data_IF_501301477339
#
_entry.id   IF_501301477339
#
_cell.length_a   1.000
_cell.length_b   1.000
_cell.length_c   1.000
_cell.angle_alpha   90.00
_cell.angle_beta   90.00
_cell.angle_gamma   90.00
#
_symmetry.space_group_name_H-M   'P 1'
#
loop_
_entity.id
_entity.type
_entity.pdbx_description
1 polymer ?
#
# COMPACT_ATOMS: atom_id res chain seq x y z
N UNK A 1 45.09 50.51 17.37
CA UNK A 1 46.37 50.70 16.86
C UNK A 1 47.18 49.67 17.27
N UNK A 2 48.29 49.28 15.93
CA UNK A 2 49.16 48.69 16.59
C UNK A 2 49.42 47.43 17.30
N UNK A 3 49.55 46.08 17.02
CA UNK A 3 50.84 45.38 16.50
C UNK A 3 51.02 44.72 17.45
N UNK A 4 50.87 43.18 17.20
CA UNK A 4 51.68 41.92 16.83
C UNK A 4 53.38 42.00 17.59
N UNK A 5 53.40 40.28 17.58
CA UNK A 5 54.55 39.88 18.10
C UNK A 5 53.79 38.12 18.20
N UNK A 6 53.90 37.29 17.22
CA UNK A 6 55.03 36.77 16.48
C UNK A 6 56.21 35.30 16.76
N UNK A 7 55.91 34.52 16.76
CA UNK A 7 56.85 33.14 17.40
C UNK A 7 56.14 31.84 16.87
N UNK A 8 56.21 31.09 15.69
CA UNK A 8 56.93 30.65 14.50
C UNK A 8 58.22 29.65 15.30
N UNK A 9 57.70 28.14 14.92
CA UNK A 9 58.37 27.20 14.58
C UNK A 9 59.08 26.39 15.07
N UNK A 10 58.96 25.22 15.40
CA UNK A 10 60.17 24.20 14.97
C UNK A 10 59.66 22.63 15.74
N UNK A 11 59.40 21.28 15.10
CA UNK A 11 59.54 21.01 14.07
C UNK A 11 59.72 19.31 13.96
N UNK A 12 58.71 18.76 13.92
CA UNK A 12 59.41 17.26 13.43
C UNK A 12 58.75 16.91 12.35
N UNK A 13 59.04 16.69 10.84
CA UNK A 13 58.43 15.77 9.90
C UNK A 13 58.19 14.28 10.30
N UNK A 14 57.08 13.97 10.57
CA UNK A 14 56.79 12.59 10.38
C UNK A 14 56.18 12.13 9.16
N UNK A 15 56.96 11.97 8.13
CA UNK A 15 56.33 11.22 6.71
C UNK A 15 56.28 10.16 6.79
N UNK A 16 54.77 10.09 7.67
CA UNK A 16 53.72 8.67 7.11
C UNK A 16 53.76 8.25 5.99
N UNK A 17 53.79 7.94 5.13
CA UNK A 17 53.78 6.83 3.61
C UNK A 17 52.76 6.58 3.79
N UNK A 18 51.37 7.48 3.52
CA UNK A 18 50.29 7.43 3.02
C UNK A 18 50.19 6.12 1.99
N UNK A 19 50.11 5.01 2.56
CA UNK A 19 49.62 4.23 1.70
C UNK A 19 48.47 3.74 1.57
N UNK A 20 47.98 4.07 0.36
CA UNK A 20 46.71 3.43 -0.57
C UNK A 20 46.56 2.25 -0.25
N UNK A 21 45.62 1.80 0.56
CA UNK A 21 45.35 0.26 1.07
C UNK A 21 44.98 0.01 2.43
N UNK A 22 43.79 0.49 3.03
CA UNK A 22 43.80 -1.04 3.88
C UNK A 22 41.65 -0.66 3.97
N UNK A 23 41.25 -1.25 2.76
CA UNK A 23 39.18 -1.15 2.88
C UNK A 23 39.23 -2.91 3.39
N UNK A 24 40.19 -3.05 4.12
CA UNK A 24 40.47 -5.17 4.37
C UNK A 24 39.88 -4.64 5.72
N UNK A 25 39.33 -4.17 7.00
CA UNK A 25 39.45 -4.38 8.06
C UNK A 25 37.51 -3.96 8.61
N UNK A 26 36.70 -4.93 7.72
CA UNK A 26 35.94 -5.05 8.52
C UNK A 26 35.63 -7.01 7.45
N UNK A 27 36.62 -7.81 8.66
CA UNK A 27 36.37 -9.30 8.46
C UNK A 27 35.61 -10.18 8.56
N UNK A 28 33.99 -9.96 7.91
CA UNK A 28 33.36 -10.82 7.41
C UNK A 28 32.95 -11.23 6.23
N UNK A 29 32.65 -12.49 6.22
CA UNK A 29 31.81 -12.80 4.61
C UNK A 29 30.83 -11.43 4.01
N UNK A 30 30.42 -10.83 2.86
CA UNK A 30 29.62 -9.88 2.73
C UNK A 30 28.59 -10.47 1.31
N UNK A 31 27.09 -10.03 1.53
CA UNK A 31 26.35 -10.36 0.71
C UNK A 31 26.77 -9.79 -0.79
N UNK A 32 26.78 -8.29 -0.60
CA UNK A 32 27.09 -7.36 -1.22
C UNK A 32 27.32 -6.31 -0.71
N UNK A 33 28.21 -5.41 -1.33
CA UNK A 33 28.96 -3.99 -0.97
C UNK A 33 27.84 -3.13 -2.65
N UNK A 34 27.71 -1.97 -1.45
CA UNK A 34 26.84 -0.66 -2.11
C UNK A 34 28.24 0.26 -2.09
N UNK A 35 28.75 0.69 -2.91
CA UNK A 35 30.04 1.79 -3.11
C UNK A 35 31.26 0.52 -2.58
N UNK A 36 31.87 1.35 -1.14
CA UNK A 36 32.97 0.97 -0.40
C UNK A 36 32.12 0.48 0.98
N UNK A 37 31.04 0.03 1.38
CA UNK A 37 30.40 -0.30 2.32
C UNK A 37 29.65 -1.76 1.87
N UNK A 38 30.12 -2.70 2.96
CA UNK A 38 30.05 -4.12 3.07
C UNK A 38 28.38 -4.52 3.45
N UNK A 39 27.63 -5.01 3.28
CA UNK A 39 26.49 -5.67 3.51
C UNK A 39 26.81 -6.89 3.95
N UNK A 40 26.82 -7.52 5.26
CA UNK A 40 27.45 -8.92 5.82
C UNK A 40 26.21 -9.95 5.33
N UNK A 41 26.89 -11.47 4.85
CA UNK A 41 26.11 -12.40 5.33
C UNK A 41 25.11 -12.83 5.96
N UNK A 42 26.28 -12.41 7.37
CA UNK A 42 25.54 -12.60 8.30
C UNK A 42 24.21 -11.56 9.22
N UNK A 43 24.17 -10.51 8.64
CA UNK A 43 23.06 -9.38 8.39
C UNK A 43 21.83 -9.83 7.50
N UNK A 44 22.11 -10.17 6.88
CA UNK A 44 21.37 -10.83 5.58
C UNK A 44 20.53 -12.08 5.83
N UNK A 45 21.66 -12.79 6.73
CA UNK A 45 20.91 -14.06 7.14
C UNK A 45 20.27 -13.79 7.96
N UNK A 46 20.40 -13.11 8.90
CA UNK A 46 19.44 -12.53 10.12
C UNK A 46 18.23 -11.90 9.51
N UNK A 47 18.12 -11.08 8.69
CA UNK A 47 16.85 -10.71 8.40
C UNK A 47 15.74 -11.72 7.36
N UNK A 48 16.62 -12.31 6.61
CA UNK A 48 15.86 -13.45 6.21
C UNK A 48 15.18 -14.36 7.32
N UNK A 49 15.71 -14.76 7.91
CA UNK A 49 15.31 -15.86 8.78
C UNK A 49 14.03 -15.11 9.74
N UNK A 50 13.86 -13.72 10.29
CA UNK A 50 13.14 -12.56 10.88
C UNK A 50 11.69 -12.79 9.72
N UNK A 51 11.83 -12.43 8.65
CA UNK A 51 11.06 -12.17 7.47
C UNK A 51 10.47 -13.74 7.79
N UNK A 52 11.01 -14.98 7.29
CA UNK A 52 10.14 -16.48 7.29
C UNK A 52 9.58 -16.55 8.56
N UNK A 53 9.66 -16.62 9.95
CA UNK A 53 8.82 -16.44 11.02
C UNK A 53 7.86 -15.46 10.63
N UNK A 54 7.75 -14.56 9.80
CA UNK A 54 6.58 -13.38 9.99
C UNK A 54 5.98 -14.03 8.79
N UNK A 55 6.37 -14.23 7.81
CA UNK A 55 5.69 -15.43 6.56
C UNK A 55 4.86 -16.47 7.20
N UNK A 56 5.29 -17.03 8.03
CA UNK A 56 4.76 -18.19 8.72
C UNK A 56 3.78 -18.18 9.54
N UNK A 57 3.98 -17.23 10.90
CA UNK A 57 2.98 -16.34 11.68
C UNK A 57 2.02 -16.61 10.68
N UNK A 58 2.19 -16.24 9.21
CA UNK A 58 0.73 -15.75 8.65
C UNK A 58 0.44 -16.50 8.19
N UNK A 59 0.92 -18.05 8.25
CA UNK A 59 0.50 -18.91 7.57
C UNK A 59 0.82 -19.52 6.00
N UNK A 60 2.28 -18.88 5.74
CA UNK A 60 3.08 -19.72 4.85
C UNK A 60 3.89 -21.02 5.42
N UNK A 61 4.05 -21.65 4.39
CA UNK A 61 4.82 -22.90 4.63
C UNK A 61 5.94 -23.22 3.58
N UNK A 62 7.03 -23.16 4.12
CA UNK A 62 8.47 -22.91 3.21
C UNK A 62 8.81 -24.29 3.02
N UNK A 63 8.40 -25.25 3.42
CA UNK A 63 8.20 -26.83 2.61
C UNK A 63 7.39 -27.61 1.97
N UNK A 64 6.62 -26.57 1.57
CA UNK A 64 5.52 -26.32 0.40
C UNK A 64 6.09 -26.14 -1.07
N UNK A 65 5.96 -26.64 -2.50
CA UNK A 65 5.94 -26.55 -3.27
C UNK A 65 6.08 -24.57 -3.60
N UNK A 66 4.87 -24.18 -3.14
CA UNK A 66 4.66 -22.28 -3.20
C UNK A 66 5.61 -22.00 -2.13
N UNK A 67 6.06 -21.96 -1.12
CA UNK A 67 7.16 -21.44 -0.15
C UNK A 67 8.15 -21.52 -0.60
N UNK A 68 8.39 -22.94 -1.48
CA UNK A 68 9.69 -22.94 -2.14
C UNK A 68 9.97 -22.40 -3.21
N UNK A 69 9.10 -22.01 -4.08
CA UNK A 69 8.66 -20.60 -5.25
C UNK A 69 8.67 -19.60 -4.76
N UNK A 70 8.54 -19.28 -3.81
CA UNK A 70 8.27 -17.84 -3.33
C UNK A 70 9.70 -17.31 -2.27
N UNK A 71 10.02 -18.78 -1.77
CA UNK A 71 11.77 -17.70 -1.16
C UNK A 71 12.62 -17.48 -1.48
N UNK A 72 13.03 -17.70 -2.76
CA UNK A 72 13.71 -17.28 -3.32
C UNK A 72 13.71 -15.33 -4.35
N UNK A 73 12.45 -15.52 -4.50
CA UNK A 73 11.88 -14.06 -4.60
C UNK A 73 12.15 -13.06 -2.91
N UNK A 74 11.42 -13.69 -1.73
CA UNK A 74 11.58 -12.73 -0.58
C UNK A 74 13.32 -12.68 -0.04
N UNK A 75 14.19 -13.13 -0.70
CA UNK A 75 15.10 -13.33 -0.23
C UNK A 75 15.77 -12.59 -1.31
N UNK A 76 15.88 -12.40 -2.67
CA UNK A 76 15.70 -11.26 -3.42
C UNK A 76 15.59 -9.94 -2.83
N UNK A 77 14.12 -9.96 -2.28
CA UNK A 77 13.77 -8.50 -2.13
C UNK A 77 14.12 -8.01 -1.05
N UNK A 78 14.32 -8.88 -0.45
CA UNK A 78 15.29 -8.31 1.11
C UNK A 78 16.63 -7.93 1.26
N UNK A 79 17.17 -8.64 -0.14
CA UNK A 79 18.72 -7.96 -0.28
C UNK A 79 18.63 -6.44 -1.14
N UNK A 80 17.78 -6.35 -1.98
CA UNK A 80 17.11 -5.46 -2.61
C UNK A 80 16.82 -4.09 -1.40
N UNK A 81 16.17 -4.26 -0.51
CA UNK A 81 15.90 -3.53 0.41
C UNK A 81 16.75 -3.33 1.43
N UNK A 82 17.80 -4.04 1.77
CA UNK A 82 19.01 -3.86 2.30
C UNK A 82 20.24 -2.74 1.69
N UNK A 83 19.77 -3.29 0.04
CA UNK A 83 21.25 -2.27 -0.77
C UNK A 83 20.45 -0.81 -0.44
N UNK A 84 18.74 -0.66 -0.39
CA UNK A 84 18.43 0.64 -0.42
C UNK A 84 18.34 1.42 1.14
N UNK A 85 18.60 0.40 2.18
CA UNK A 85 18.55 1.23 3.52
C UNK A 85 20.32 1.52 3.21
N UNK A 86 20.83 0.92 2.54
CA UNK A 86 22.46 1.66 2.92
C UNK A 86 22.97 3.20 2.32
N UNK A 87 22.44 2.89 0.84
CA UNK A 87 22.17 3.81 0.11
C UNK A 87 21.40 4.89 1.04
N UNK A 88 20.16 4.90 1.36
CA UNK A 88 19.70 5.89 2.51
C UNK A 88 20.65 6.32 3.88
N UNK A 89 20.97 5.24 4.30
CA UNK A 89 22.34 5.71 5.00
C UNK A 89 23.51 6.37 4.38
N UNK A 90 24.00 6.17 3.51
CA UNK A 90 24.94 7.20 2.78
C UNK A 90 24.86 8.45 2.62
N UNK A 91 22.90 8.62 2.13
CA UNK A 91 22.80 9.73 1.86
C UNK A 91 22.67 10.45 3.24
N UNK A 92 22.05 9.96 3.98
CA UNK A 92 21.99 10.76 5.53
C UNK A 92 23.05 11.26 5.62
N UNK A 93 24.70 10.37 5.73
CA UNK A 93 25.91 10.52 5.79
C UNK A 93 26.17 12.57 5.31
N UNK A 94 25.91 11.84 3.65
CA UNK A 94 26.15 12.80 3.00
C UNK A 94 25.95 14.60 2.89
N UNK A 95 24.49 14.28 3.61
CA UNK A 95 23.58 15.35 3.48
C UNK A 95 23.61 16.21 4.75
N UNK A 96 24.37 15.43 5.73
CA UNK A 96 24.64 15.97 7.09
C UNK A 96 23.64 15.83 8.09
N UNK A 97 22.36 14.95 7.34
CA UNK A 97 21.05 14.61 8.13
C UNK A 97 20.81 14.12 9.46
N UNK A 98 20.04 14.18 10.58
CA UNK A 98 20.06 13.72 11.62
C UNK A 98 18.40 13.52 11.61
N UNK A 99 18.53 11.44 11.74
CA UNK A 99 17.39 10.63 11.94
C UNK A 99 16.54 10.63 13.38
N UNK A 100 17.43 11.27 14.18
CA UNK A 100 16.78 11.53 15.22
C UNK A 100 16.17 12.72 15.48
N UNK A 101 16.27 13.93 14.06
CA UNK A 101 15.48 15.17 14.62
C UNK A 101 14.09 15.03 15.23
N UNK A 102 13.38 16.04 15.55
CA UNK A 102 11.98 16.03 16.52
C UNK A 102 11.27 16.11 15.36
N UNK A 103 11.35 16.14 13.86
CA UNK A 103 10.09 16.22 12.85
C UNK A 103 10.10 14.66 12.22
N UNK A 104 11.39 13.62 11.92
CA UNK A 104 11.33 12.65 11.93
C UNK A 104 10.93 11.83 12.96
N UNK A 105 11.05 12.28 14.13
CA UNK A 105 10.44 11.32 14.87
C UNK A 105 9.01 11.44 14.87
N UNK A 106 8.35 12.75 14.88
CA UNK A 106 7.03 13.22 14.86
C UNK A 106 6.28 12.52 13.86
N UNK A 107 6.97 12.53 12.39
CA UNK A 107 6.65 11.59 11.16
C UNK A 107 6.41 10.03 11.43
N UNK A 108 7.34 9.33 12.17
CA UNK A 108 6.90 7.89 12.90
C UNK A 108 6.27 7.63 13.80
N UNK A 109 6.06 8.78 14.58
CA UNK A 109 4.64 8.66 15.53
C UNK A 109 3.53 8.74 14.79
N UNK A 110 3.25 9.15 13.92
CA UNK A 110 1.87 9.23 13.10
C UNK A 110 1.99 7.83 12.31
N UNK A 111 3.53 7.94 11.73
CA UNK A 111 3.09 6.70 11.00
C UNK A 111 2.00 5.07 11.96
N UNK A 112 2.83 5.03 12.88
CA UNK A 112 2.86 4.25 14.33
C UNK A 112 1.29 4.83 14.48
N UNK A 113 0.60 5.51 15.09
CA UNK A 113 -0.70 5.70 14.71
C UNK A 113 -1.46 5.60 14.26
N UNK A 114 -1.45 5.45 12.26
CA UNK A 114 -2.46 5.39 11.73
C UNK A 114 -2.13 3.89 11.44
N UNK A 115 -1.17 2.85 12.12
CA UNK A 115 -1.22 1.93 12.22
C UNK A 115 -1.44 0.43 13.29
N UNK A 116 -2.05 1.96 14.47
CA UNK A 116 -2.94 1.25 15.21
C UNK A 116 -2.09 0.83 16.84
N UNK A 117 -1.02 0.13 16.25
CA UNK A 117 -0.11 -0.04 17.55
C UNK A 117 1.28 -0.21 17.10
N UNK A 118 1.97 -0.13 18.32
CA UNK A 118 3.59 -0.59 18.11
C UNK A 118 3.69 -2.17 17.91
N UNK A 119 3.20 -3.27 18.04
CA UNK A 119 3.56 -4.62 17.57
C UNK A 119 3.09 -4.93 15.83
N UNK A 120 2.20 -4.09 15.95
CA UNK A 120 1.77 -4.12 14.43
C UNK A 120 2.97 -3.58 12.99
N UNK A 121 3.54 -2.01 13.90
CA UNK A 121 4.14 -1.28 13.62
C UNK A 121 5.47 -1.86 13.06
N UNK A 122 5.92 -2.69 14.49
CA UNK A 122 7.53 -3.46 14.11
C UNK A 122 6.93 -4.72 13.44
N UNK A 123 6.22 -5.31 13.56
CA UNK A 123 5.64 -7.09 12.67
C UNK A 123 5.87 -5.73 10.69
N UNK A 124 5.40 -5.07 10.94
CA UNK A 124 5.50 -4.55 9.40
C UNK A 124 6.80 -4.00 9.00
N UNK A 125 7.34 -3.25 10.19
CA UNK A 125 8.61 -3.27 9.59
C UNK A 125 9.60 -4.51 9.30
N UNK A 126 9.64 -5.49 9.89
CA UNK A 126 10.52 -6.85 9.98
C UNK A 126 10.06 -7.27 8.37
N UNK A 127 8.22 -7.39 8.32
CA UNK A 127 7.87 -8.03 6.86
C UNK A 127 8.38 -7.16 5.95
N UNK A 128 8.99 -6.09 5.63
CA UNK A 128 8.90 -4.78 4.57
C UNK A 128 10.57 -5.11 5.12
N UNK A 129 11.54 -6.52 5.86
CA UNK A 129 12.50 -6.41 6.08
C UNK A 129 12.99 -4.74 6.19
N UNK A 130 13.26 -4.17 7.22
CA UNK A 130 13.19 -2.60 7.17
C UNK A 130 13.70 -2.44 8.76
N UNK A 131 14.69 -1.86 9.34
CA UNK A 131 14.50 -1.45 10.67
C UNK A 131 14.02 -0.06 11.09
N UNK A 132 13.73 0.15 11.87
CA UNK A 132 13.22 1.56 12.26
C UNK A 132 13.98 2.47 12.14
N UNK A 133 15.62 2.55 12.19
CA UNK A 133 16.58 2.99 12.14
C UNK A 133 16.81 3.72 10.29
N UNK A 134 16.19 2.34 9.89
CA UNK A 134 16.54 2.66 8.26
C UNK A 134 15.34 3.17 7.71
N UNK A 135 13.65 3.28 8.42
CA UNK A 135 13.04 3.86 8.32
C UNK A 135 13.18 5.63 8.77
N UNK A 136 13.89 5.72 10.00
CA UNK A 136 14.36 7.39 10.38
C UNK A 136 14.97 7.87 9.17
N UNK A 137 15.97 7.16 8.43
CA UNK A 137 16.83 7.64 7.44
C UNK A 137 16.03 8.00 6.55
N UNK A 138 15.11 7.23 5.49
CA UNK A 138 14.49 7.24 5.25
C UNK A 138 13.32 8.76 4.97
N UNK A 139 12.81 8.90 6.13
CA UNK A 139 12.12 9.68 6.24
C UNK A 139 12.98 11.87 6.34
N UNK A 140 14.15 11.19 6.85
CA UNK A 140 14.71 12.09 6.80
C UNK A 140 15.09 12.63 5.50
N UNK A 141 16.07 11.75 4.69
CA UNK A 141 16.06 12.33 3.49
C UNK A 141 15.29 12.62 2.50
N UNK A 142 13.71 11.90 2.63
CA UNK A 142 12.47 12.31 1.93
C UNK A 142 12.40 13.81 2.10
N UNK A 143 12.29 13.97 3.29
CA UNK A 143 11.69 15.62 4.10
C UNK A 143 12.94 16.20 2.89
N UNK A 144 14.12 16.01 3.68
CA UNK A 144 15.44 16.85 2.95
C UNK A 144 14.69 16.98 1.26
N UNK A 145 14.89 16.12 0.23
CA UNK A 145 14.86 15.88 -0.83
C UNK A 145 13.51 16.73 -1.40
N UNK A 146 12.64 16.79 -0.54
CA UNK A 146 10.89 17.41 -0.95
C UNK A 146 10.49 18.74 -0.65
N UNK A 147 11.25 19.12 0.35
CA UNK A 147 10.66 20.37 1.22
C UNK A 147 10.33 21.42 0.56
N UNK A 148 10.91 21.60 -0.92
CA UNK A 148 10.83 22.85 -1.59
C UNK A 148 9.59 22.55 -2.51
N UNK A 149 8.85 21.56 -2.47
CA UNK A 149 8.29 20.87 -3.89
C UNK A 149 6.89 21.69 -3.19
N UNK A 150 6.05 22.57 -3.99
CA UNK A 150 4.89 23.10 -4.18
C UNK A 150 3.82 22.49 -5.14
N UNK A 151 2.53 22.88 -5.13
CA UNK A 151 2.13 22.67 -6.11
C UNK A 151 1.20 23.64 -6.69
N UNK A 152 0.43 24.22 -7.79
CA UNK A 152 -0.17 25.32 -7.85
C UNK A 152 -1.76 24.65 -7.73
N UNK A 153 -2.19 25.67 -7.49
CA UNK A 153 -4.29 25.65 -7.93
C UNK A 153 -4.37 24.84 -8.87
N UNK A 154 -3.95 25.28 -10.23
CA UNK A 154 -3.60 24.42 -11.38
C UNK A 154 -3.93 23.01 -11.57
N UNK A 155 -2.36 22.69 -10.91
CA UNK A 155 -2.28 21.38 -10.24
C UNK A 155 -3.33 20.44 -10.03
N UNK A 156 -3.23 21.27 -8.20
CA UNK A 156 -4.25 20.61 -8.10
C UNK A 156 -5.73 20.17 -8.33
N UNK A 157 -6.06 21.36 -9.14
CA UNK A 157 -7.40 21.15 -10.28
C UNK A 157 -6.72 20.21 -11.05
N UNK A 158 -6.02 20.36 -11.36
CA UNK A 158 -6.06 18.97 -13.02
C UNK A 158 -5.94 17.49 -12.13
N UNK A 159 -5.06 17.54 -11.19
CA UNK A 159 -4.97 16.30 -10.17
C UNK A 159 -6.41 15.66 -10.05
N UNK A 160 -7.48 16.77 -9.70
CA UNK A 160 -8.59 16.35 -9.09
C UNK A 160 -9.37 16.12 -10.61
N UNK A 161 -9.20 16.43 -11.71
CA UNK A 161 -9.86 16.04 -12.41
C UNK A 161 -9.65 14.72 -13.02
N UNK A 162 -8.37 14.37 -13.61
CA UNK A 162 -7.65 12.95 -13.67
C UNK A 162 -8.00 11.78 -12.22
N UNK A 163 -8.43 12.28 -11.30
CA UNK A 163 -8.78 11.29 -10.16
C UNK A 163 -9.88 11.48 -9.13
N UNK A 164 -10.94 11.83 -10.32
CA UNK A 164 -12.08 12.44 -9.87
C UNK A 164 -12.89 10.96 -9.13
N UNK A 165 -12.31 9.74 -9.62
CA UNK A 165 -13.01 8.96 -9.48
C UNK A 165 -12.70 8.18 -7.96
N UNK A 166 -11.32 8.53 -7.40
CA UNK A 166 -10.93 8.37 -6.12
C UNK A 166 -11.53 8.90 -4.73
N UNK A 167 -11.91 10.42 -5.43
CA UNK A 167 -13.18 11.09 -4.76
C UNK A 167 -15.08 10.91 -4.82
N UNK A 168 -14.91 10.21 -5.75
CA UNK A 168 -16.13 10.26 -6.64
C UNK A 168 -17.07 9.11 -5.23
N UNK A 169 -18.38 9.28 -5.15
CA UNK A 169 -19.21 8.58 -4.52
C UNK A 169 -19.40 7.63 -5.53
N UNK A 170 -19.50 6.27 -5.48
CA UNK A 170 -20.06 5.16 -6.70
C UNK A 170 -21.08 5.14 -6.61
N UNK A 171 -21.99 5.29 -7.90
CA UNK A 171 -23.46 4.69 -7.79
C UNK A 171 -23.41 3.06 -7.19
N UNK A 172 -24.78 3.34 -6.41
CA UNK A 172 -25.08 2.03 -5.78
C UNK A 172 -26.61 1.92 -5.66
N UNK A 173 -26.80 0.70 -5.45
CA UNK A 173 -28.17 -0.07 -5.01
C UNK A 173 -28.44 -0.74 -3.57
N UNK A 174 -29.74 -0.48 -3.19
CA UNK A 174 -30.02 -1.35 -2.16
C UNK A 174 -31.04 -2.06 -2.53
N UNK A 175 -31.14 -3.08 -2.37
CA UNK A 175 -31.85 -4.12 -2.99
C UNK A 175 -31.93 -5.42 -1.79
N UNK A 176 -33.18 -6.33 -2.35
CA UNK A 176 -34.20 -7.63 -1.66
C UNK A 176 -34.07 -8.73 -2.63
N UNK A 177 -33.69 -10.01 -2.85
CA UNK A 177 -33.68 -10.35 -3.92
C UNK A 177 -34.93 -11.74 -3.17
N UNK A 178 -35.16 -12.65 -4.06
CA UNK A 178 -35.85 -13.71 -3.92
C UNK A 178 -35.40 -14.59 -4.76
N UNK A 179 -34.68 -15.61 -4.51
CA UNK A 179 -33.91 -16.89 -5.58
C UNK A 179 -35.01 -17.66 -5.23
N UNK A 180 -35.15 -18.61 -6.74
CA UNK A 180 -35.80 -19.91 -6.82
C UNK A 180 -35.26 -20.44 -8.38
N UNK A 181 -35.78 -22.05 -8.41
CA UNK A 181 -34.87 -22.63 -8.96
C UNK A 181 -35.57 -22.91 -10.71
N UNK A 182 -36.83 -22.40 -10.68
CA UNK A 182 -37.54 -22.30 -12.04
C UNK A 182 -38.16 -21.02 -12.20
N UNK A 183 -38.56 -20.86 -13.42
CA UNK A 183 -39.28 -19.33 -13.72
C UNK A 183 -40.75 -19.43 -13.63
N UNK A 184 -41.63 -20.20 -13.32
CA UNK A 184 -42.77 -20.56 -12.66
C UNK A 184 -42.99 -20.37 -11.27
N UNK A 185 -41.93 -20.53 -10.54
CA UNK A 185 -41.83 -20.18 -9.10
C UNK A 185 -41.82 -18.89 -9.11
N UNK A 186 -40.72 -17.82 -10.02
CA UNK A 186 -40.34 -16.71 -9.69
C UNK A 186 -41.40 -15.72 -9.96
N UNK A 187 -42.29 -16.23 -11.29
CA UNK A 187 -43.58 -15.55 -11.86
C UNK A 187 -44.72 -15.72 -10.24
N UNK A 188 -44.90 -16.88 -10.03
CA UNK A 188 -46.06 -16.98 -8.75
C UNK A 188 -45.93 -16.18 -7.55
N UNK A 189 -44.48 -16.20 -7.48
CA UNK A 189 -43.79 -15.27 -6.25
C UNK A 189 -44.12 -13.70 -6.84
N UNK A 190 -44.33 -13.14 -8.01
CA UNK A 190 -44.56 -11.86 -8.80
C UNK A 190 -45.98 -11.57 -8.57
N UNK A 191 -47.24 -12.53 -8.88
CA UNK A 191 -48.35 -12.74 -8.92
C UNK A 191 -48.75 -12.52 -7.21
N UNK A 192 -48.15 -12.98 -6.47
CA UNK A 192 -48.23 -12.79 -5.06
C UNK A 192 -48.17 -11.59 -4.34
N UNK A 193 -47.17 -11.07 -5.09
CA UNK A 193 -47.03 -9.62 -4.70
C UNK A 193 -47.73 -8.85 -5.10
N UNK A 194 -48.25 -8.61 -5.99
CA UNK A 194 -49.35 -7.92 -6.97
C UNK A 194 -50.51 -7.75 -6.17
N UNK A 195 -50.34 -9.26 -5.34
CA UNK A 195 -52.05 -9.26 -4.26
C UNK A 195 -51.26 -8.35 -3.19
N UNK A 196 -50.37 -7.91 -2.98
CA UNK A 196 -50.22 -7.46 -1.84
C UNK A 196 -49.12 -8.04 0.05
N UNK A 197 -48.32 -9.23 -0.72
CA UNK A 197 -48.15 -9.69 0.30
C UNK A 197 -46.50 -9.28 0.27
N UNK A 198 -46.10 -9.43 1.80
CA UNK A 198 -44.72 -8.43 1.46
C UNK A 198 -43.79 -9.25 1.42
N UNK A 199 -42.75 -8.61 0.50
CA UNK A 199 -41.50 -9.12 0.38
C UNK A 199 -40.50 -9.91 0.17
N UNK A 200 -40.82 -9.30 2.17
CA UNK A 200 -39.50 -10.22 3.25
C UNK A 200 -40.24 -11.62 3.63
N UNK A 201 -41.94 -11.67 3.36
CA UNK A 201 -42.23 -12.66 4.19
C UNK A 201 -41.75 -13.39 2.76
N UNK A 202 -42.15 -13.30 1.71
CA UNK A 202 -42.25 -14.51 0.49
C UNK A 202 -40.64 -14.99 0.51
N UNK A 203 -39.35 -14.02 0.80
CA UNK A 203 -38.37 -14.21 0.49
C UNK A 203 -37.55 -15.39 1.70
N UNK A 204 -38.46 -14.93 2.89
CA UNK A 204 -38.65 -16.03 4.44
C UNK A 204 -38.94 -17.34 3.58
N UNK A 205 -39.97 -17.59 3.14
CA UNK A 205 -40.74 -18.84 2.81
C UNK A 205 -39.84 -19.40 1.74
N UNK A 206 -39.36 -18.69 0.35
CA UNK A 206 -39.52 -18.95 -0.64
C UNK A 206 -38.24 -19.63 -1.48
N UNK A 207 -37.44 -18.46 -1.01
CA UNK A 207 -35.48 -17.77 -1.26
C UNK A 207 -35.23 -19.58 -1.25
N UNK A 208 -34.40 -20.01 -2.13
CA UNK A 208 -33.49 -21.31 -1.82
C UNK A 208 -31.72 -20.36 -1.42
N UNK A 209 -31.96 -18.53 -1.37
CA UNK A 209 -30.91 -18.46 -1.02
C UNK A 209 -30.55 -19.28 0.23
N UNK A 210 -28.91 -19.41 0.85
CA UNK A 210 -28.40 -19.45 2.37
C UNK A 210 -28.47 -18.01 2.88
N UNK A 211 -29.48 -18.23 4.29
CA UNK A 211 -29.68 -16.70 5.09
C UNK A 211 -31.00 -15.95 4.46
N UNK A 212 -32.10 -16.50 3.56
CA UNK A 212 -32.97 -15.36 3.35
C UNK A 212 -33.89 -15.78 4.26
N UNK A 213 -34.48 -16.74 5.04
CA UNK A 213 -35.25 -16.64 6.43
C UNK A 213 -35.06 -15.83 7.29
N UNK A 214 -33.47 -15.43 7.79
CA UNK A 214 -33.22 -14.63 8.33
C UNK A 214 -32.77 -12.75 8.12
N UNK A 215 -32.65 -12.89 6.83
CA UNK A 215 -32.58 -11.64 6.65
C UNK A 215 -33.62 -10.92 5.17
N UNK A 216 -34.91 -12.10 4.82
CA UNK A 216 -35.77 -11.67 4.26
C UNK A 216 -35.23 -11.26 3.04
N UNK A 217 -34.24 -11.59 2.91
CA UNK A 217 -33.84 -11.55 1.03
C UNK A 217 -32.64 -10.24 0.55
N UNK A 218 -32.30 -9.70 2.25
CA UNK A 218 -31.71 -8.31 2.45
C UNK A 218 -30.12 -8.82 1.99
N UNK A 219 -30.17 -7.65 0.71
CA UNK A 219 -28.43 -7.72 -0.25
C UNK A 219 -27.53 -6.58 0.45
N UNK A 220 -28.09 -5.79 1.32
CA UNK A 220 -27.34 -4.56 1.33
C UNK A 220 -27.57 -3.25 0.28
N UNK A 221 -26.46 -2.75 0.67
CA UNK A 221 -26.22 -1.84 -0.67
C UNK A 221 -24.75 -2.33 -1.37
N UNK A 222 -24.85 -2.08 -2.64
CA UNK A 222 -23.77 -2.71 -3.15
C UNK A 222 -23.49 -1.96 -5.06
N UNK A 223 -22.57 -1.64 -5.17
CA UNK A 223 -21.88 -0.73 -6.21
C UNK A 223 -21.68 -1.82 -7.57
N UNK A 224 -21.27 -1.03 -8.80
CA UNK A 224 -21.59 -2.19 -9.76
C UNK A 224 -20.36 -2.67 -9.70
N UNK A 225 -20.31 -4.21 -10.44
CA UNK A 225 -19.29 -5.16 -10.37
C UNK A 225 -19.13 -6.51 -9.40
N UNK A 226 -20.32 -5.90 -7.89
CA UNK A 226 -20.17 -6.53 -6.68
C UNK A 226 -21.65 -7.74 -7.16
N UNK A 227 -22.48 -7.69 -8.04
CA UNK A 227 -23.41 -9.11 -8.54
C UNK A 227 -23.21 -9.37 -10.03
N UNK A 228 -24.13 -10.19 -10.35
CA UNK A 228 -23.70 -11.26 -11.61
C UNK A 228 -24.25 -10.16 -12.72
N UNK A 229 -23.65 -10.15 -13.62
CA UNK A 229 -24.43 -9.43 -14.86
C UNK A 229 -25.45 -9.09 -14.71
N UNK A 230 -26.34 -10.08 -14.85
CA UNK A 230 -27.88 -10.24 -15.24
C UNK A 230 -28.63 -9.47 -14.44
N UNK A 231 -28.20 -9.95 -12.99
CA UNK A 231 -28.76 -9.08 -11.62
C UNK A 231 -28.66 -8.13 -11.61
N UNK A 232 -27.11 -7.56 -11.59
CA UNK A 232 -27.19 -6.20 -11.23
C UNK A 232 -27.50 -5.46 -12.27
N UNK A 233 -27.69 -5.50 -13.71
CA UNK A 233 -28.41 -5.03 -14.95
C UNK A 233 -29.67 -4.36 -14.55
N UNK A 234 -30.53 -5.79 -14.06
CA UNK A 234 -31.88 -5.62 -13.67
C UNK A 234 -31.50 -4.49 -12.41
N UNK A 235 -31.00 -4.99 -11.62
CA UNK A 235 -31.13 -4.23 -9.95
C UNK A 235 -30.85 -2.23 -10.52
N UNK A 236 -29.92 -2.08 -11.08
CA UNK A 236 -29.77 -0.76 -11.53
C UNK A 236 -30.42 -0.41 -12.74
N UNK A 237 -31.22 -0.96 -13.55
CA UNK A 237 -32.44 -0.05 -14.29
C UNK A 237 -33.96 -0.02 -13.42
N UNK A 238 -34.09 -0.55 -12.48
CA UNK A 238 -35.41 -0.91 -11.73
C UNK A 238 -35.34 0.20 -10.60
N UNK A 239 -37.09 0.71 -10.95
CA UNK A 239 -37.27 2.03 -10.47
C UNK A 239 -37.36 1.80 -8.42
N UNK A 240 -36.88 2.53 -7.77
CA UNK A 240 -36.80 2.60 -6.52
C UNK A 240 -37.99 2.22 -5.80
N UNK A 241 -38.14 1.61 -4.92
CA UNK A 241 -39.75 0.82 -4.48
C UNK A 241 -40.33 0.17 -5.27
N UNK A 242 -39.67 -0.71 -6.04
CA UNK A 242 -40.68 -1.62 -7.36
C UNK A 242 -40.35 -2.84 -6.94
N UNK A 243 -40.26 -3.58 -7.24
CA UNK A 243 -39.54 -5.45 -7.72
C UNK A 243 -39.64 -5.27 -9.08
N UNK A 244 -38.94 -6.45 -9.88
CA UNK A 244 -39.00 -7.12 -10.99
C UNK A 244 -40.23 -7.26 -11.14
N UNK A 245 -40.94 -7.15 -12.35
CA UNK A 245 -41.76 -7.03 -13.54
C UNK A 245 -41.99 -8.71 -13.99
N UNK A 246 -40.73 -9.36 -14.41
CA UNK A 246 -40.16 -10.37 -14.86
C UNK A 246 -39.46 -11.04 -14.15
N UNK A 247 -39.09 -12.56 -13.92
CA UNK A 247 -37.88 -13.33 -13.54
C UNK A 247 -36.78 -13.10 -14.26
N UNK A 248 -35.47 -12.93 -13.24
CA UNK A 248 -34.09 -12.49 -13.64
C UNK A 248 -33.69 -13.98 -13.51
N UNK A 249 -32.93 -14.14 -14.85
CA UNK A 249 -32.27 -15.67 -15.01
C UNK A 249 -30.60 -14.88 -14.47
N UNK A 250 -30.15 -15.99 -13.79
CA UNK A 250 -28.55 -16.17 -13.81
C UNK A 250 -28.46 -17.46 -13.73
N UNK A 251 -26.79 -17.81 -13.30
CA UNK A 251 -26.29 -18.72 -13.30
C UNK A 251 -26.95 -19.48 -11.86
N UNK A 252 -27.34 -19.11 -11.25
CA UNK A 252 -27.86 -19.70 -9.18
C UNK A 252 -29.19 -20.08 -9.71
N UNK A 253 -30.27 -19.27 -10.80
CA UNK A 253 -31.19 -19.66 -11.13
C UNK A 253 -32.67 -18.15 -11.42
N UNK A 254 -33.46 -18.11 -10.57
CA UNK A 254 -34.32 -17.08 -11.24
C UNK A 254 -34.61 -16.37 -10.18
N UNK A 255 -34.36 -14.87 -10.15
CA UNK A 255 -34.37 -13.86 -9.38
C UNK A 255 -35.74 -13.15 -9.73
N UNK A 256 -36.25 -12.86 -8.72
CA UNK A 256 -37.29 -11.65 -7.63
C UNK A 256 -36.80 -10.51 -6.97
N UNK A 257 -36.56 -9.28 -7.85
CA UNK A 257 -35.45 -8.13 -7.08
C UNK A 257 -36.58 -6.98 -6.87
N UNK A 258 -36.60 -6.56 -5.72
CA UNK A 258 -36.84 -5.60 -4.76
C UNK A 258 -35.80 -4.32 -4.69
N UNK A 259 -36.35 -3.40 -5.34
CA UNK A 259 -35.12 -2.40 -4.97
C UNK A 259 -35.40 -0.89 -4.21
N UNK A 260 -34.87 -1.18 -2.81
CA UNK A 260 -35.25 -0.27 -1.52
C UNK A 260 -34.56 0.85 -2.03
N UNK A 261 -33.35 1.67 -2.47
CA UNK A 261 -32.88 2.98 -2.81
C UNK A 261 -31.54 2.99 -3.60
N UNK A 262 -32.04 4.23 -4.43
CA UNK A 262 -30.72 3.91 -5.09
C UNK A 262 -29.91 5.62 -5.31
N UNK A 263 -28.61 5.12 -5.31
CA UNK A 263 -27.87 6.06 -4.66
C UNK A 263 -27.25 6.48 -6.21
N UNK A 264 -27.22 7.77 -6.56
CA UNK A 264 -26.43 7.94 -8.22
C UNK A 264 -24.84 8.20 -7.66
N UNK A 265 -24.20 8.36 -8.91
CA UNK A 265 -22.81 8.48 -8.60
C UNK A 265 -22.58 9.75 -8.41
N UNK A 266 -22.16 10.65 -7.64
CA UNK A 266 -21.86 11.74 -7.53
C UNK A 266 -20.18 12.28 -7.07
N UNK A 267 -19.92 12.90 -7.99
CA UNK A 267 -18.20 13.70 -7.73
C UNK A 267 -18.28 14.95 -6.62
N UNK A 268 -17.84 14.56 -5.54
CA UNK A 268 -18.10 15.98 -4.92
C UNK A 268 -17.94 17.11 -5.71
N UNK A 269 -18.18 18.17 -5.09
CA UNK A 269 -18.06 19.93 -5.61
C UNK A 269 -16.53 19.72 -4.92
N UNK A 270 -15.97 20.12 -6.35
CA UNK A 270 -14.10 20.49 -5.81
C UNK A 270 -13.46 21.50 -4.63
N UNK A 271 -14.17 22.66 -4.18
CA UNK A 271 -14.69 23.16 -3.01
C UNK A 271 -14.27 22.58 -1.69
N UNK A 272 -15.50 21.37 -2.02
CA UNK A 272 -15.67 20.73 -0.70
C UNK A 272 -14.50 19.68 -0.32
N UNK A 273 -13.50 19.76 -1.79
CA UNK A 273 -11.89 18.52 -1.10
C UNK A 273 -11.20 18.77 -1.79
N UNK A 274 -11.10 20.42 -1.59
CA UNK A 274 -10.12 21.00 -2.43
C UNK A 274 -9.18 20.92 -1.05
N UNK A 275 -8.91 20.74 -0.21
CA UNK A 275 -7.74 20.27 0.84
C UNK A 275 -7.29 19.35 1.07
N UNK A 276 -8.29 17.84 0.42
CA UNK A 276 -7.67 16.83 0.71
C UNK A 276 -7.08 16.52 -0.71
N UNK A 277 -7.56 17.03 -1.79
CA UNK A 277 -6.92 16.92 -3.58
C UNK A 277 -5.62 18.03 -3.49
N UNK A 278 -5.65 18.59 -2.30
CA UNK A 278 -4.33 19.72 -2.27
C UNK A 278 -3.44 18.90 -1.39
N UNK A 279 -3.77 18.00 -1.10
CA UNK A 279 -2.49 17.14 -0.36
C UNK A 279 -2.25 16.15 -0.86
N UNK A 280 -2.94 15.29 -1.34
CA UNK A 280 -2.79 13.99 -2.13
C UNK A 280 -1.88 14.52 -3.41
N UNK A 281 -1.57 15.59 -4.26
CA UNK A 281 -1.05 16.29 -5.31
C UNK A 281 0.00 16.81 -4.98
N UNK A 282 0.17 17.29 -3.76
CA UNK A 282 1.51 17.87 -2.99
C UNK A 282 2.18 16.26 -3.13
N UNK A 283 1.83 15.07 -2.12
CA UNK A 283 2.36 14.46 -1.58
C UNK A 283 2.72 13.00 -3.00
N UNK A 284 1.71 13.05 -4.46
CA UNK A 284 2.06 12.67 -5.07
C UNK A 284 3.32 13.54 -5.89
N UNK A 285 3.57 14.62 -6.11
CA UNK A 285 4.85 15.22 -6.49
C UNK A 285 5.47 15.18 -5.55
N UNK A 286 6.15 14.97 -4.43
CA UNK A 286 6.80 14.79 -3.77
C UNK A 286 7.18 13.10 -3.70
N UNK A 287 6.50 12.18 -4.12
CA UNK A 287 6.66 11.02 -3.91
C UNK A 287 7.26 11.03 -5.81
N UNK A 288 7.14 11.31 -7.00
CA UNK A 288 7.50 11.25 -7.92
C UNK A 288 9.02 12.16 -7.71
N UNK A 289 9.42 13.25 -7.36
CA UNK A 289 10.50 13.76 -7.12
C UNK A 289 11.35 12.58 -6.32
N UNK A 290 10.73 12.44 -5.33
CA UNK A 290 12.01 11.61 -4.69
C UNK A 290 11.93 10.35 -5.24
N UNK A 291 11.12 9.72 -6.18
CA UNK A 291 11.35 8.23 -6.74
C UNK A 291 12.58 8.16 -7.72
N UNK A 292 12.44 9.77 -8.86
CA UNK A 292 13.72 10.12 -9.59
C UNK A 292 14.62 10.57 -9.15
N UNK A 293 14.72 11.18 -7.75
CA UNK A 293 16.28 11.23 -7.20
C UNK A 293 16.85 9.59 -6.62
N UNK A 294 16.00 9.36 -5.93
CA UNK A 294 16.66 7.55 -5.91
C UNK A 294 16.57 6.63 -6.75
N UNK A 295 16.36 6.82 -7.78
CA UNK A 295 16.54 6.03 -9.26
C UNK A 295 18.14 6.30 -9.22
N UNK A 296 18.29 7.95 -9.15
CA UNK A 296 19.40 8.55 -9.61
C UNK A 296 20.56 7.53 -8.35
N UNK A 297 20.18 7.80 -7.62
CA UNK A 297 20.95 7.44 -6.54
C UNK A 297 21.57 5.92 -6.85
N UNK A 298 20.28 4.90 -6.95
CA UNK A 298 20.53 3.53 -7.30
C UNK A 298 21.72 3.28 -8.60
N UNK A 299 21.45 4.53 -9.70
CA UNK A 299 21.84 3.65 -10.66
C UNK A 299 23.51 4.44 -10.90
N UNK A 300 23.64 5.28 -9.97
CA UNK A 300 24.67 6.02 -9.47
C UNK A 300 25.76 4.94 -8.47
N UNK A 301 25.21 3.95 -7.85
CA UNK A 301 26.01 3.20 -6.69
C UNK A 301 26.39 2.36 -7.47
N UNK A 302 28.06 1.96 -6.90
CA UNK A 302 28.36 0.70 -7.28
C UNK A 302 28.22 -0.40 -6.69
N UNK A 303 26.83 -1.03 -6.94
CA UNK A 303 26.88 -2.30 -6.39
C UNK A 303 27.29 -3.65 -6.87
N UNK A 304 28.07 -4.50 -6.23
CA UNK A 304 28.70 -5.90 -6.06
C UNK A 304 27.89 -6.50 -5.29
N UNK A 305 27.37 -7.87 -5.96
CA UNK A 305 27.22 -8.66 -5.21
C UNK A 305 27.62 -9.91 -5.14
N UNK A 306 28.27 -10.64 -4.25
CA UNK A 306 28.92 -12.39 -3.93
C UNK A 306 28.33 -13.16 -4.37
N UNK A 307 28.93 -14.25 -4.93
CA UNK A 307 28.36 -15.10 -4.72
C UNK A 307 27.58 -16.07 -4.54
N UNK A 308 25.79 -16.16 -5.18
CA UNK A 308 24.97 -16.88 -4.73
C UNK A 308 24.11 -15.67 -4.26
N UNK A 309 24.40 -14.36 -4.24
CA UNK A 309 23.54 -13.66 -3.10
C UNK A 309 23.51 -12.03 -4.65
N UNK A 310 23.20 -12.54 -5.78
CA UNK A 310 22.82 -12.20 -7.14
C UNK A 310 21.37 -11.95 -7.40
N UNK A 311 20.97 -10.73 -6.78
CA UNK A 311 18.88 -11.14 -7.27
C UNK A 311 18.63 -11.53 -8.23
N UNK A 312 17.00 -12.08 -8.21
CA UNK A 312 17.00 -12.82 -9.26
C UNK A 312 15.41 -11.71 -10.18
N UNK A 313 16.18 -11.63 -11.10
CA UNK A 313 15.53 -11.22 -12.18
C UNK A 313 14.16 -11.03 -12.53
#
# INVERSE_FOLDING_TARGET
MRRSRVGLIYGVLALMLVTTGCSSLVGGKWAVKVNESPILVKDYDARVAEAQKIYEKQGMKFDTDQGKQALPQIKSQLLDRMVEGELMAQEVKKLALNPEDEKVKEQEETIKKNMGDEATFQDTLKQQGMSENELRNFLAVYGKITNDVTVSDADIKSFYDQNIAYYSQPESVKARHILVKTEDEAKAIIAQLDTGVKFEELAKEKSIEPGAKESGGDLGSFTKGKMVPEFETAAFAQKVGTYSTTPVKTEFGYHVIKVEAHTPAAAPEYEKVKGQVGQDALNQAKDAKFQTYFDDLRKNAKIEYSQGYKPIS
#
